data_IF_223425011184
#
_entry.id   IF_223425011184
#
_cell.length_a   1.000
_cell.length_b   1.000
_cell.length_c   1.000
_cell.angle_alpha   90.00
_cell.angle_beta   90.00
_cell.angle_gamma   90.00
#
_symmetry.space_group_name_H-M   'P 1'
#
loop_
_entity.id
_entity.type
_entity.pdbx_description
1 polymer ?
#
# COMPACT_ATOMS: atom_id res chain seq x y z
N UNK A 1 -13.20 1.90 -21.59
CA UNK A 1 -13.19 3.24 -21.72
C UNK A 1 -11.89 3.24 -22.36
N UNK A 2 -10.92 3.13 -23.80
CA UNK A 2 -10.01 3.26 -24.37
C UNK A 2 -8.99 3.99 -23.65
N UNK A 3 -7.66 2.83 -23.49
CA UNK A 3 -6.56 3.22 -22.38
C UNK A 3 -5.89 4.59 -23.40
N UNK A 4 -5.37 6.23 -22.83
CA UNK A 4 -5.26 6.81 -23.68
C UNK A 4 -3.69 6.82 -24.02
N UNK A 5 -3.27 7.19 -24.82
CA UNK A 5 -2.29 6.75 -25.98
C UNK A 5 -0.75 6.92 -25.13
N UNK A 6 -1.48 8.08 -24.21
CA UNK A 6 -0.06 9.10 -23.55
C UNK A 6 0.38 7.88 -22.30
N UNK A 7 -0.80 7.26 -21.87
CA UNK A 7 -0.40 6.00 -20.75
C UNK A 7 0.12 4.75 -21.35
N UNK A 8 -0.06 4.62 -22.80
CA UNK A 8 1.03 3.07 -23.43
C UNK A 8 1.98 3.59 -23.74
N UNK A 9 1.96 4.83 -23.97
CA UNK A 9 3.02 5.48 -24.60
C UNK A 9 4.19 5.81 -22.77
N UNK A 10 3.72 5.69 -21.93
CA UNK A 10 4.60 5.30 -20.61
C UNK A 10 5.00 4.36 -20.56
N UNK A 11 4.26 2.68 -21.29
CA UNK A 11 5.00 1.34 -20.80
C UNK A 11 6.28 1.34 -21.41
N UNK A 12 6.68 2.59 -22.45
CA UNK A 12 8.04 2.88 -23.63
C UNK A 12 9.44 2.98 -22.16
N UNK A 13 8.56 3.58 -20.83
CA UNK A 13 9.75 4.00 -20.23
C UNK A 13 10.23 2.75 -19.34
N UNK A 14 9.45 1.38 -19.05
CA UNK A 14 9.68 0.55 -18.43
C UNK A 14 11.04 -0.59 -18.94
N UNK A 15 11.65 -1.16 -17.96
CA UNK A 15 12.52 -2.10 -18.95
C UNK A 15 12.04 -3.33 -18.73
N UNK A 16 11.21 -3.86 -18.42
CA UNK A 16 10.28 -5.39 -17.84
C UNK A 16 9.13 -5.16 -17.97
N UNK A 17 8.66 -5.67 -19.27
CA UNK A 17 6.85 -6.44 -19.42
C UNK A 17 6.98 -8.16 -19.24
N UNK A 18 5.89 -7.94 -19.17
CA UNK A 18 5.25 -9.43 -19.03
C UNK A 18 3.48 -9.53 -19.32
N UNK A 19 3.28 -10.10 -20.30
CA UNK A 19 2.08 -10.46 -20.42
C UNK A 19 1.24 -11.64 -19.94
N UNK A 20 0.05 -11.68 -19.41
CA UNK A 20 -0.73 -12.46 -18.07
C UNK A 20 -2.04 -12.60 -19.01
N UNK A 21 -2.25 -14.38 -18.96
CA UNK A 21 -4.05 -14.63 -19.19
C UNK A 21 -4.09 -15.99 -18.30
N UNK A 22 -5.74 -16.08 -17.87
CA UNK A 22 -6.22 -17.06 -17.36
C UNK A 22 -6.12 -17.76 -18.34
N UNK A 23 -5.91 -19.12 -18.50
CA UNK A 23 -6.26 -20.26 -19.07
C UNK A 23 -7.54 -20.96 -18.76
N UNK A 24 -7.60 -21.70 -19.97
CA UNK A 24 -9.06 -22.82 -20.31
C UNK A 24 -9.35 -23.85 -18.56
N UNK A 25 -8.16 -23.84 -18.22
CA UNK A 25 -7.79 -24.71 -17.18
C UNK A 25 -8.03 -23.87 -15.78
N UNK A 26 -8.13 -22.25 -15.30
CA UNK A 26 -8.12 -21.41 -14.52
C UNK A 26 -6.98 -21.21 -14.09
N UNK A 27 -5.64 -21.49 -14.96
CA UNK A 27 -4.34 -21.10 -14.06
C UNK A 27 -3.94 -19.82 -15.09
N UNK A 28 -3.41 -18.51 -14.02
CA UNK A 28 -2.78 -17.60 -14.79
C UNK A 28 -1.80 -18.51 -15.78
N UNK A 29 -1.67 -17.77 -16.87
CA UNK A 29 0.07 -17.76 -18.02
C UNK A 29 0.72 -16.75 -18.13
N UNK A 30 1.87 -16.10 -17.48
CA UNK A 30 2.44 -15.32 -17.74
C UNK A 30 4.09 -15.34 -19.09
N UNK A 31 3.76 -14.43 -19.59
CA UNK A 31 5.32 -14.61 -20.53
C UNK A 31 5.78 -13.12 -20.87
N UNK A 32 7.21 -13.45 -20.49
CA UNK A 32 8.42 -12.20 -20.48
C UNK A 32 8.00 -11.56 -22.09
N UNK A 33 7.55 -10.42 -22.48
CA UNK A 33 7.65 -9.74 -24.17
C UNK A 33 8.23 -8.82 -24.03
N UNK A 34 8.84 -8.41 -25.42
CA UNK A 34 9.67 -6.73 -25.52
C UNK A 34 7.91 -6.51 -26.34
N UNK A 35 8.38 -5.10 -26.49
CA UNK A 35 7.00 -4.23 -26.89
C UNK A 35 7.71 -3.24 -27.54
N UNK A 36 7.29 -2.70 -29.11
CA UNK A 36 6.87 -1.49 -29.61
C UNK A 36 6.29 -0.55 -29.38
N UNK A 37 6.03 0.29 -29.79
CA UNK A 37 5.07 1.63 -30.15
C UNK A 37 4.96 1.72 -31.24
N UNK A 38 3.33 2.14 -31.74
CA UNK A 38 3.22 2.56 -32.98
C UNK A 38 3.29 4.37 -33.35
N UNK A 39 4.10 4.90 -32.89
CA UNK A 39 4.23 6.36 -32.08
C UNK A 39 2.68 7.54 -31.91
N UNK A 40 2.14 6.78 -32.39
CA UNK A 40 0.14 7.51 -32.77
C UNK A 40 -0.71 6.81 -31.88
N UNK A 41 -0.84 5.52 -33.00
CA UNK A 41 -1.53 4.68 -32.37
C UNK A 41 -1.91 3.85 -30.60
N UNK A 42 -2.68 4.14 -29.96
CA UNK A 42 -2.96 3.89 -28.77
C UNK A 42 -2.87 2.03 -28.79
N UNK A 43 -1.97 1.18 -29.38
CA UNK A 43 -1.50 -0.26 -29.57
C UNK A 43 -0.10 -0.07 -29.10
N UNK A 44 0.13 -1.38 -28.38
CA UNK A 44 1.50 -1.95 -28.57
C UNK A 44 1.86 -3.01 -29.36
N UNK A 45 2.97 -3.37 -29.76
CA UNK A 45 3.82 -4.80 -30.85
C UNK A 45 4.33 -5.51 -29.47
N UNK A 46 3.05 -6.83 -29.63
CA UNK A 46 4.46 -7.34 -28.14
C UNK A 46 4.83 -8.54 -29.27
N UNK A 47 6.00 -8.52 -28.99
CA UNK A 47 6.99 -9.82 -29.12
C UNK A 47 6.72 -11.23 -28.60
N UNK A 48 6.13 -11.88 -28.67
CA UNK A 48 6.33 -13.27 -27.60
C UNK A 48 7.11 -14.46 -28.24
N UNK A 49 8.42 -14.57 -28.08
CA UNK A 49 9.13 -15.20 -28.03
C UNK A 49 9.31 -16.65 -27.04
N UNK A 50 8.12 -17.67 -27.14
CA UNK A 50 7.97 -18.95 -26.44
C UNK A 50 6.62 -19.28 -26.46
N UNK A 51 5.56 -18.59 -26.25
CA UNK A 51 4.24 -18.95 -25.69
C UNK A 51 2.95 -17.71 -26.70
N UNK A 52 2.29 -18.59 -27.61
CA UNK A 52 1.27 -17.99 -28.17
C UNK A 52 0.61 -17.18 -27.18
N UNK A 53 0.61 -15.45 -27.22
CA UNK A 53 -0.47 -14.68 -26.81
C UNK A 53 -1.70 -15.05 -27.07
N UNK A 54 -2.48 -15.37 -26.18
CA UNK A 54 -4.11 -15.71 -26.51
C UNK A 54 -4.77 -14.16 -27.61
N UNK A 55 -5.82 -14.98 -28.73
CA UNK A 55 -6.24 -13.27 -29.03
C UNK A 55 -8.16 -13.28 -28.62
N UNK A 56 -8.42 -14.48 -27.76
CA UNK A 56 -10.01 -14.80 -27.99
C UNK A 56 -10.21 -14.49 -26.28
N UNK A 57 -9.27 -13.69 -25.95
CA UNK A 57 -9.60 -14.06 -24.28
C UNK A 57 -8.90 -12.47 -23.79
N UNK A 58 -9.53 -11.35 -22.88
CA UNK A 58 -8.42 -10.29 -21.77
C UNK A 58 -6.71 -10.86 -21.43
N UNK A 59 -6.54 -10.38 -22.16
CA UNK A 59 -4.62 -10.17 -21.43
C UNK A 59 -4.28 -9.30 -21.39
N UNK A 60 -3.57 -9.11 -19.64
CA UNK A 60 -2.54 -7.94 -18.48
C UNK A 60 -1.67 -7.68 -19.00
N UNK A 61 -1.16 -6.83 -19.50
CA UNK A 61 0.52 -6.38 -19.80
C UNK A 61 0.78 -5.86 -18.81
N UNK A 62 2.21 -6.23 -17.93
CA UNK A 62 2.23 -5.76 -16.80
C UNK A 62 3.23 -5.03 -17.36
N UNK A 63 4.16 -3.54 -16.95
CA UNK A 63 5.47 -3.04 -17.20
C UNK A 63 5.42 -2.43 -15.88
N UNK A 64 7.11 -2.90 -15.62
CA UNK A 64 7.48 -2.72 -13.98
C UNK A 64 8.82 -1.95 -13.68
N UNK A 65 9.68 -1.14 -13.10
CA UNK A 65 10.76 -0.95 -12.49
C UNK A 65 10.43 -1.01 -11.25
N UNK A 66 11.59 -1.19 -10.65
CA UNK A 66 12.88 -0.75 -9.06
C UNK A 66 13.89 -1.68 -9.65
N UNK A 67 14.32 -0.54 -8.72
CA UNK A 67 15.84 -0.64 -8.31
C UNK A 67 16.24 -1.11 -7.15
N UNK A 68 17.36 -2.93 -7.37
CA UNK A 68 17.98 -2.95 -6.06
C UNK A 68 18.67 -1.94 -5.40
N UNK A 69 18.35 -2.07 -4.19
CA UNK A 69 19.54 -1.30 -3.25
C UNK A 69 20.21 -2.37 -2.71
N UNK A 70 21.50 -2.62 -2.98
CA UNK A 70 22.43 -3.83 -2.01
C UNK A 70 22.38 -3.78 -0.51
N UNK A 71 22.16 -4.66 0.29
CA UNK A 71 21.60 -4.54 1.72
C UNK A 71 21.12 -3.96 1.97
N UNK A 72 19.93 -3.42 1.72
CA UNK A 72 18.93 -2.35 2.26
C UNK A 72 17.44 -3.40 1.72
N UNK A 73 17.12 -3.27 0.10
CA UNK A 73 16.28 -3.77 -0.28
C UNK A 73 15.77 -3.10 -1.50
N UNK A 74 14.86 -2.34 -2.08
CA UNK A 74 14.43 -1.74 -3.53
C UNK A 74 13.78 -0.71 -2.99
N UNK A 75 13.80 -0.14 -4.51
CA UNK A 75 13.25 1.21 -4.00
C UNK A 75 13.02 1.66 -5.35
N UNK A 76 12.46 3.16 -5.98
CA UNK A 76 12.21 3.52 -7.62
C UNK A 76 10.86 2.86 -7.99
N UNK A 77 9.88 2.46 -7.40
CA UNK A 77 8.97 1.16 -7.30
C UNK A 77 7.82 2.01 -8.52
N UNK A 78 7.99 0.97 -9.55
CA UNK A 78 6.69 2.02 -9.97
C UNK A 78 6.61 0.81 -11.27
N UNK A 79 4.40 0.75 -11.50
CA UNK A 79 3.85 -0.48 -12.38
C UNK A 79 3.30 0.24 -13.35
N UNK A 80 2.95 0.09 -14.53
CA UNK A 80 1.91 0.06 -15.22
C UNK A 80 0.95 -1.08 -15.87
N UNK A 81 -0.03 -1.57 -15.21
CA UNK A 81 -0.59 -2.90 -15.57
C UNK A 81 -1.81 -2.49 -16.44
N UNK A 82 -1.76 -2.56 -18.12
CA UNK A 82 -3.26 -2.86 -19.12
C UNK A 82 -3.66 -4.08 -19.26
N UNK A 83 -5.06 -3.99 -19.39
CA UNK A 83 -6.07 -5.07 -19.85
C UNK A 83 -6.45 -4.63 -21.19
N UNK A 84 -6.58 -6.08 -21.69
CA UNK A 84 -7.19 -5.38 -22.84
C UNK A 84 -7.06 -6.84 -24.09
N UNK A 85 -7.25 -6.59 -25.16
CA UNK A 85 -7.16 -7.52 -26.27
C UNK A 85 -5.56 -7.59 -27.19
N UNK A 86 -5.39 -8.64 -27.40
CA UNK A 86 -4.34 -8.87 -28.30
C UNK A 86 -5.09 -9.43 -29.65
N UNK A 87 -4.43 -9.05 -31.10
CA UNK A 87 -5.08 -9.39 -32.20
C UNK A 87 -4.26 -10.63 -32.88
N UNK A 88 -4.62 -11.26 -33.99
CA UNK A 88 -4.04 -12.20 -34.62
C UNK A 88 -2.60 -12.23 -34.58
N UNK A 89 -1.89 -13.00 -34.31
CA UNK A 89 -0.23 -12.53 -34.88
C UNK A 89 0.10 -12.33 -36.33
N UNK A 90 0.90 -11.46 -36.73
CA UNK A 90 1.86 -11.06 -37.83
C UNK A 90 3.35 -11.14 -37.74
N UNK A 91 3.94 -12.70 -38.14
CA UNK A 91 5.34 -12.27 -38.29
C UNK A 91 5.90 -12.27 -36.78
N UNK A 92 5.16 -13.15 -36.01
CA UNK A 92 5.32 -12.95 -34.21
C UNK A 92 5.09 -12.08 -33.79
N UNK A 93 4.47 -10.90 -34.21
CA UNK A 93 3.93 -9.81 -33.95
C UNK A 93 2.73 -9.36 -33.79
N UNK A 94 2.24 -9.54 -32.11
CA UNK A 94 0.75 -9.23 -31.71
C UNK A 94 0.34 -8.29 -31.52
N UNK A 95 -0.39 -7.24 -32.35
CA UNK A 95 -0.90 -5.93 -31.86
C UNK A 95 -1.85 -6.02 -30.64
N UNK A 96 -1.95 -5.47 -29.44
CA UNK A 96 -2.28 -5.06 -27.91
C UNK A 96 -3.21 -3.78 -28.15
N UNK A 97 -4.65 -4.07 -27.57
CA UNK A 97 -5.48 -2.79 -27.67
C UNK A 97 -5.58 -2.73 -25.61
N UNK A 98 -5.41 -1.70 -24.99
CA UNK A 98 -5.69 -1.57 -23.68
C UNK A 98 -7.53 -1.12 -23.93
N UNK A 99 -7.99 -1.74 -22.99
CA UNK A 99 -9.22 -1.41 -22.27
C UNK A 99 -9.48 -0.87 -21.00
N UNK A 100 -8.52 -1.62 -20.07
CA UNK A 100 -9.05 -0.09 -19.17
C UNK A 100 -6.98 -0.54 -18.32
N UNK A 101 -6.92 0.18 -17.54
CA UNK A 101 -5.28 0.35 -16.96
C UNK A 101 -5.47 1.01 -15.32
N UNK A 102 -4.70 0.31 -14.46
CA UNK A 102 -3.62 0.83 -13.57
C UNK A 102 -2.74 1.05 -13.05
N UNK A 103 -1.88 1.69 -12.17
CA UNK A 103 -0.70 1.97 -12.01
C UNK A 103 -0.01 2.63 -10.62
N UNK A 104 1.07 2.67 -10.09
CA UNK A 104 1.79 3.09 -9.23
C UNK A 104 2.89 3.93 -9.39
N UNK A 105 3.30 4.78 -9.43
CA UNK A 105 4.79 5.20 -9.50
C UNK A 105 5.23 6.13 -8.12
N UNK A 106 6.15 5.40 -7.41
CA UNK A 106 6.39 6.15 -5.86
C UNK A 106 7.66 7.23 -5.91
N UNK A 107 7.70 7.57 -7.30
CA UNK A 107 7.94 9.27 -7.27
C UNK A 107 7.11 10.03 -7.73
N UNK A 108 5.87 9.85 -7.91
CA UNK A 108 4.89 10.61 -7.99
C UNK A 108 4.25 10.59 -6.55
N UNK A 109 4.12 9.57 -5.68
CA UNK A 109 2.76 9.15 -4.52
C UNK A 109 3.79 7.76 -4.25
N UNK A 110 4.18 8.76 -2.82
CA UNK A 110 5.31 7.61 -1.72
C UNK A 110 4.65 6.74 -1.33
N UNK A 111 5.34 4.77 -0.95
CA UNK A 111 4.29 3.94 -1.12
C UNK A 111 3.41 4.24 -0.14
N UNK A 112 3.74 4.71 1.31
CA UNK A 112 2.91 4.78 2.54
C UNK A 112 1.80 6.06 1.71
N UNK A 113 1.71 6.97 1.07
CA UNK A 113 0.44 7.76 0.93
C UNK A 113 -0.38 6.42 -0.23
N UNK A 114 0.12 5.92 -0.99
CA UNK A 114 -0.32 5.11 -2.08
C UNK A 114 -1.21 4.14 -1.40
N UNK A 115 -0.54 3.55 -0.23
CA UNK A 115 -1.73 2.24 0.86
C UNK A 115 -2.43 2.97 1.23
N UNK A 116 -2.20 4.50 1.83
CA UNK A 116 -3.61 4.74 2.66
C UNK A 116 -4.46 5.27 1.75
N UNK A 117 -4.24 5.97 0.30
CA UNK A 117 -4.97 6.19 -0.57
C UNK A 117 -6.11 4.71 -1.11
N UNK A 118 -5.41 3.71 -1.18
CA UNK A 118 -5.67 2.43 -1.06
C UNK A 118 -6.72 1.88 -0.01
N UNK A 119 -6.87 2.60 1.05
CA UNK A 119 -7.65 1.60 2.36
C UNK A 119 -8.89 1.67 1.59
N UNK A 120 -9.88 3.02 1.37
CA UNK A 120 -11.45 3.31 1.01
C UNK A 120 -11.73 1.35 -0.22
N UNK A 121 -10.77 1.22 -0.82
CA UNK A 121 -10.84 0.40 -1.53
C UNK A 121 -10.61 -1.20 -0.88
N UNK A 122 -9.85 -1.04 -0.16
CA UNK A 122 -10.00 -2.30 0.55
C UNK A 122 -10.80 -2.63 1.62
N UNK A 123 -11.24 -1.99 1.71
CA UNK A 123 -12.87 -1.41 2.34
C UNK A 123 -13.78 -2.19 1.86
N UNK A 124 -14.02 -1.65 0.62
CA UNK A 124 -15.14 -1.79 -0.22
C UNK A 124 -14.87 -3.21 -0.59
N UNK A 125 -13.77 -4.02 -0.62
CA UNK A 125 -13.63 -5.33 -1.07
C UNK A 125 -14.03 -6.31 0.15
N UNK A 126 -12.89 -6.28 1.02
CA UNK A 126 -13.70 -6.47 2.50
C UNK A 126 -15.32 -6.54 2.87
N UNK A 127 -15.76 -5.46 2.89
CA UNK A 127 -17.38 -5.67 2.71
C UNK A 127 -18.07 -6.80 1.56
N UNK A 128 -17.61 -6.35 0.32
CA UNK A 128 -18.31 -7.42 -0.54
C UNK A 128 -18.19 -8.82 -0.29
N UNK A 129 -16.67 -8.97 0.42
CA UNK A 129 -16.23 -10.64 0.59
C UNK A 129 -17.23 -11.38 2.12
N UNK A 130 -17.57 -9.97 2.71
CA UNK A 130 -18.22 -10.23 4.18
C UNK A 130 -19.59 -10.62 3.85
N UNK A 131 -20.50 -9.95 2.79
CA UNK A 131 -21.87 -9.83 1.99
C UNK A 131 -21.79 -11.53 1.23
N UNK A 132 -20.51 -11.50 0.68
CA UNK A 132 -20.74 -13.20 -0.06
C UNK A 132 -20.41 -14.18 1.14
N UNK A 133 -19.76 -13.93 1.94
CA UNK A 133 -19.76 -15.21 3.26
C UNK A 133 -20.79 -15.03 4.19
N UNK A 134 -21.43 -14.33 4.39
CA UNK A 134 -22.49 -14.08 5.77
C UNK A 134 -21.82 -13.81 6.63
N UNK A 135 -21.16 -13.37 7.13
CA UNK A 135 -19.82 -13.02 8.19
C UNK A 135 -18.86 -11.65 8.33
N UNK A 136 -18.96 -11.14 9.15
CA UNK A 136 -17.90 -9.74 8.66
C UNK A 136 -16.65 -10.56 8.39
N UNK A 137 -15.69 -10.01 7.88
CA UNK A 137 -14.33 -10.17 7.64
C UNK A 137 -13.73 -9.07 8.03
N UNK A 138 -12.65 -8.39 8.40
CA UNK A 138 -12.01 -7.41 8.76
C UNK A 138 -10.66 -8.04 9.22
N UNK A 139 -9.65 -7.34 9.37
CA UNK A 139 -8.27 -7.19 9.42
C UNK A 139 -8.69 -7.20 10.93
N UNK A 140 -7.78 -8.18 11.80
CA UNK A 140 -8.12 -8.15 13.32
C UNK A 140 -6.34 -8.51 13.98
N UNK A 141 -5.71 -7.17 14.51
CA UNK A 141 -5.02 -7.14 15.80
C UNK A 141 -4.88 -8.42 17.05
N UNK A 142 -4.06 -9.18 17.18
CA UNK A 142 -4.12 -9.75 18.71
C UNK A 142 -4.13 -8.62 19.66
N UNK A 143 -4.72 -8.60 20.57
CA UNK A 143 -4.90 -7.93 21.29
C UNK A 143 -3.04 -7.08 22.56
N UNK A 144 -2.52 -7.75 22.29
CA UNK A 144 -1.18 -7.08 22.58
C UNK A 144 -0.51 -5.72 21.79
N UNK A 145 -0.43 -6.54 20.61
CA UNK A 145 -0.18 -5.53 19.20
C UNK A 145 -1.47 -4.17 19.37
N UNK A 146 -2.69 -4.56 18.86
CA UNK A 146 -3.36 -3.10 19.43
C UNK A 146 -3.36 -2.47 21.01
N UNK A 147 -3.04 -3.02 21.60
CA UNK A 147 -2.91 -2.33 22.91
C UNK A 147 -1.66 -1.53 22.78
N UNK A 148 -0.66 -2.27 22.47
CA UNK A 148 0.74 -1.46 22.08
C UNK A 148 0.67 -0.11 20.84
N UNK A 149 -0.48 -0.15 19.76
CA UNK A 149 -0.65 0.45 18.84
C UNK A 149 -1.76 1.83 19.32
N UNK A 150 -2.91 1.54 19.70
CA UNK A 150 -3.29 2.37 20.37
C UNK A 150 -3.14 3.49 21.65
N UNK A 151 -2.38 2.78 22.27
CA UNK A 151 -2.14 3.61 23.38
C UNK A 151 -0.85 4.34 23.47
N UNK A 152 -0.12 4.13 22.32
CA UNK A 152 0.73 4.57 22.02
C UNK A 152 2.30 4.13 22.66
N UNK A 153 2.31 2.99 23.40
CA UNK A 153 3.07 2.85 24.13
C UNK A 153 4.57 3.04 24.26
N UNK A 154 5.16 2.61 23.02
CA UNK A 154 7.13 3.28 23.18
C UNK A 154 7.02 4.58 23.28
N UNK A 155 5.90 5.65 23.28
CA UNK A 155 6.35 7.39 23.54
C UNK A 155 6.19 7.17 24.79
N UNK A 156 5.89 6.64 26.21
CA UNK A 156 6.31 6.65 27.27
C UNK A 156 7.46 7.41 27.83
N UNK A 157 8.81 6.83 27.26
CA UNK A 157 9.79 7.55 27.29
C UNK A 157 9.42 9.44 27.51
N UNK A 158 8.15 9.84 26.87
CA UNK A 158 8.26 11.43 26.87
C UNK A 158 7.62 11.66 28.20
N UNK A 159 6.52 10.76 29.01
CA UNK A 159 6.12 11.02 30.38
C UNK A 159 7.73 10.40 31.25
N UNK A 160 8.21 9.55 31.29
CA UNK A 160 9.29 9.36 32.26
C UNK A 160 10.00 10.08 32.30
N UNK A 161 10.61 10.74 31.34
CA UNK A 161 11.98 11.99 31.54
C UNK A 161 11.58 13.06 32.49
N UNK A 162 10.53 13.37 32.34
CA UNK A 162 9.77 14.98 32.94
C UNK A 162 9.72 14.52 34.36
N UNK A 163 8.97 13.07 34.45
CA UNK A 163 8.31 12.48 35.69
C UNK A 163 9.36 12.14 37.11
N UNK A 164 10.46 11.70 36.05
CA UNK A 164 11.40 10.96 36.63
C UNK A 164 12.74 12.42 37.29
N UNK A 165 12.92 13.05 36.02
CA UNK A 165 13.21 14.97 36.66
C UNK A 165 12.55 15.50 38.28
N UNK A 166 11.19 15.78 37.91
CA UNK A 166 10.43 15.82 38.97
C UNK A 166 10.59 14.65 40.56
N UNK A 167 10.36 13.70 40.43
CA UNK A 167 10.52 13.14 41.54
C UNK A 167 12.16 13.36 42.35
N UNK A 168 12.91 13.07 41.28
CA UNK A 168 14.76 13.36 41.43
C UNK A 168 15.02 15.07 42.43
N UNK A 169 14.05 15.86 41.82
CA UNK A 169 13.96 17.69 42.85
C UNK A 169 13.48 17.27 43.87
N UNK A 170 11.83 16.51 44.21
CA UNK A 170 11.25 15.95 45.34
C UNK A 170 12.00 15.47 46.44
N UNK A 171 12.70 14.53 45.84
CA UNK A 171 13.80 13.68 46.90
C UNK A 171 14.79 14.75 47.26
N UNK A 172 15.63 15.67 46.96
CA UNK A 172 16.60 16.55 47.21
C UNK A 172 15.67 17.67 48.43
N UNK A 173 14.50 17.80 48.19
CA UNK A 173 14.05 19.09 49.04
C UNK A 173 12.97 18.52 50.09
N UNK A 174 13.06 17.32 50.46
CA UNK A 174 12.51 16.63 51.57
C UNK A 174 12.16 15.41 51.98
N UNK A 175 11.35 14.50 52.59
CA UNK A 175 11.28 13.52 52.96
C UNK A 175 10.59 12.77 51.75
N UNK A 176 10.94 11.49 51.09
CA UNK A 176 10.70 10.97 49.82
C UNK A 176 9.58 9.61 50.25
N UNK A 177 8.46 9.62 49.69
CA UNK A 177 7.70 8.92 49.57
C UNK A 177 7.28 7.63 48.29
N UNK A 178 8.09 6.73 48.50
CA UNK A 178 7.72 5.72 47.19
C UNK A 178 6.50 5.43 46.45
N UNK A 179 5.44 5.02 47.16
CA UNK A 179 3.97 4.97 46.92
C UNK A 179 3.53 6.29 46.13
N UNK A 180 3.82 7.22 46.89
CA UNK A 180 3.87 8.91 46.19
C UNK A 180 4.05 8.77 44.54
N UNK A 181 5.83 8.37 44.57
CA UNK A 181 6.30 8.10 43.83
C UNK A 181 5.87 7.30 42.42
N UNK A 182 5.41 5.94 42.70
CA UNK A 182 4.94 5.24 41.86
C UNK A 182 3.88 5.47 41.55
N UNK A 183 2.80 5.88 42.36
CA UNK A 183 1.58 6.82 41.77
C UNK A 183 2.12 7.41 41.08
N UNK A 184 2.49 8.65 41.25
CA UNK A 184 2.96 9.68 40.29
C UNK A 184 3.61 8.66 38.58
N UNK A 185 3.81 7.64 38.96
CA UNK A 185 4.48 7.28 37.42
C UNK A 185 3.60 6.75 36.77
N UNK A 186 2.91 5.60 37.66
CA UNK A 186 1.67 5.15 37.02
C UNK A 186 0.28 5.88 36.81
N UNK A 187 0.10 6.83 37.15
CA UNK A 187 -0.43 8.06 36.80
C UNK A 187 -0.86 9.11 36.05
N UNK A 188 0.61 9.67 35.39
CA UNK A 188 1.34 9.99 34.36
C UNK A 188 1.10 9.16 33.37
N UNK A 189 1.66 8.11 33.28
CA UNK A 189 1.60 7.17 32.16
C UNK A 189 0.26 6.96 31.65
N UNK A 190 -0.88 6.50 32.58
CA UNK A 190 -2.17 6.50 32.56
C UNK A 190 -3.09 7.65 31.47
N UNK A 191 -2.38 8.58 31.87
CA UNK A 191 -3.18 10.33 31.46
C UNK A 191 -2.49 9.80 30.06
N UNK A 192 -0.91 9.70 29.77
CA UNK A 192 -0.68 9.73 28.68
C UNK A 192 -1.91 8.93 27.66
N UNK A 193 -1.68 7.41 27.97
CA UNK A 193 -1.77 6.42 27.18
C UNK A 193 -3.27 6.93 26.97
N UNK A 194 -4.08 7.09 27.95
CA UNK A 194 -5.72 7.59 27.61
C UNK A 194 -5.75 8.85 27.03
N UNK A 195 -5.47 9.94 26.79
CA UNK A 195 -5.06 10.98 26.19
C UNK A 195 -4.65 10.69 24.49
N UNK A 196 -3.67 9.46 24.54
CA UNK A 196 -3.77 9.14 22.94
C UNK A 196 -4.50 8.33 22.63
N UNK A 197 -5.65 7.21 23.27
CA UNK A 197 -7.11 6.59 22.92
C UNK A 197 -7.92 7.65 22.71
N UNK A 198 -7.77 8.89 23.57
CA UNK A 198 -8.76 9.77 23.07
C UNK A 198 -9.02 10.29 22.12
N UNK A 199 -7.42 10.61 21.64
CA UNK A 199 -7.36 11.50 20.49
C UNK A 199 -7.91 10.56 19.17
N UNK A 200 -7.56 8.72 19.27
CA UNK A 200 -7.65 7.93 18.19
C UNK A 200 -9.33 7.95 17.67
N UNK A 201 -9.93 7.86 18.84
CA UNK A 201 -11.28 8.09 19.00
C UNK A 201 -11.98 9.34 18.18
N UNK A 202 -11.56 10.54 19.12
CA UNK A 202 -12.27 11.87 18.11
C UNK A 202 -11.82 12.35 17.37
N UNK A 203 -10.51 11.78 16.49
CA UNK A 203 -9.82 11.57 14.98
C UNK A 203 -11.09 11.17 14.41
N UNK A 204 -11.31 9.73 14.57
CA UNK A 204 -12.30 9.11 13.80
C UNK A 204 -13.76 9.48 13.85
N UNK A 205 -14.15 9.75 15.22
CA UNK A 205 -15.90 10.31 15.04
C UNK A 205 -15.87 11.50 14.34
N UNK A 206 -14.34 12.89 14.35
CA UNK A 206 -14.99 13.88 13.57
C UNK A 206 -14.33 13.60 11.89
N UNK A 207 -14.09 12.68 11.56
CA UNK A 207 -13.74 11.90 9.95
C UNK A 207 -12.29 12.77 9.53
N UNK A 208 -11.19 13.43 10.75
CA UNK A 208 -9.96 13.71 10.77
C UNK A 208 -9.37 12.79 10.31
N UNK A 209 -9.46 11.79 10.71
CA UNK A 209 -8.93 10.40 9.73
C UNK A 209 -9.11 9.80 8.34
N UNK A 210 -10.29 10.15 8.10
CA UNK A 210 -10.85 10.10 6.45
C UNK A 210 -10.43 11.05 5.33
N UNK A 211 -10.12 12.05 6.22
CA UNK A 211 -9.63 13.48 5.49
C UNK A 211 -8.38 13.78 5.34
N UNK A 212 -7.68 12.70 6.69
CA UNK A 212 -6.14 13.02 6.66
C UNK A 212 -5.33 11.54 5.49
N UNK A 213 -5.09 12.35 4.46
CA UNK A 213 -3.87 11.64 3.13
C UNK A 213 -3.01 11.38 3.61
N UNK A 214 -2.35 12.32 4.75
CA UNK A 214 -0.63 12.65 4.26
C UNK A 214 -0.26 12.06 6.55
N UNK A 215 -0.74 10.85 6.18
CA UNK A 215 -0.28 10.58 7.75
C UNK A 215 1.22 11.13 8.38
N UNK A 216 1.28 11.69 9.64
CA UNK A 216 2.80 11.36 10.11
C UNK A 216 3.36 10.12 10.53
N UNK A 217 4.69 9.72 10.19
CA UNK A 217 4.93 8.66 10.47
C UNK A 217 5.29 7.90 12.04
N UNK A 218 4.47 8.09 12.66
CA UNK A 218 5.06 7.82 14.08
C UNK A 218 3.79 7.02 14.92
#
# INVERSE_FOLDING_TARGET
MQVDAALLKRLSDYPFLVATWVEDAGYPVSVATTFQTDGEAPTLLLNAPGLPIPTDREVSVIASHIRPQPGIGYDERRYLCVWGRASTPRDGIVTFSGEHAWGWDEAEVPFFEYSERSVPQSRRYLEQLSAERGRPIKPRLALPWLILRTTRLPFLTATFVPVLLGLAIAARHGPFDWLVAALTILGASFAHLAINVTNDIFDTLSGADEANVNPTQF
#
